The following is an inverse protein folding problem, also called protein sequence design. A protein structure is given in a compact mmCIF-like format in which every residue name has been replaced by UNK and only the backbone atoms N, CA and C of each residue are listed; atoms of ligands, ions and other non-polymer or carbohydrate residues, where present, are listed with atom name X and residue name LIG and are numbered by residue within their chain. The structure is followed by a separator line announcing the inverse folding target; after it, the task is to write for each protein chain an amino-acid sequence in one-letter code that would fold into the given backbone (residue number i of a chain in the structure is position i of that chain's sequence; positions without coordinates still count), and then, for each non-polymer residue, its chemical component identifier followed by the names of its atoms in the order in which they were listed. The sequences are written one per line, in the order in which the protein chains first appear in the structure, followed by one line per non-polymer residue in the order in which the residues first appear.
data_IF_007675684188
#
_entry.id   IF_007675684188
#
_cell.length_a   1.000
_cell.length_b   1.000
_cell.length_c   1.000
_cell.angle_alpha   90.00
_cell.angle_beta   90.00
_cell.angle_gamma   90.00
#
_symmetry.space_group_name_H-M   'P 1'
#
loop_
_entity.id
_entity.type
_entity.pdbx_description
1 polymer ?
#
# COMPACT_ATOMS: atom_id res chain seq x y z
N UNK A 1 17.57 11.45 14.29
CA UNK A 1 17.38 11.53 12.75
C UNK A 1 17.03 10.04 12.81
N UNK A 2 15.45 9.48 12.32
CA UNK A 2 15.37 8.07 12.18
C UNK A 2 15.79 7.97 10.86
N UNK A 3 15.63 6.50 10.69
CA UNK A 3 15.80 6.01 9.49
C UNK A 3 14.38 6.24 8.53
N UNK A 4 15.13 6.26 7.41
CA UNK A 4 13.76 6.06 6.13
C UNK A 4 14.01 4.57 5.46
N UNK A 5 12.99 4.01 5.82
CA UNK A 5 12.71 2.78 5.38
C UNK A 5 11.73 2.93 3.83
N UNK A 6 12.66 2.21 2.28
CA UNK A 6 11.86 2.27 1.19
C UNK A 6 11.43 0.80 0.41
N UNK A 7 10.62 0.69 0.15
CA UNK A 7 9.58 -0.16 -0.42
C UNK A 7 9.03 0.22 -1.63
N UNK A 8 9.15 -1.17 -2.93
CA UNK A 8 8.53 -0.30 -3.98
C UNK A 8 8.27 -2.00 -5.05
N UNK A 9 7.67 -1.78 -6.58
CA UNK A 9 7.65 -2.76 -7.68
C UNK A 9 6.81 -3.94 -6.11
N UNK A 10 5.72 -3.77 -6.19
CA UNK A 10 4.76 -4.69 -5.23
C UNK A 10 3.86 -5.32 -6.06
N UNK A 11 3.44 -4.74 -6.98
CA UNK A 11 2.66 -5.34 -7.81
C UNK A 11 1.29 -5.80 -7.41
N UNK A 12 0.57 -5.59 -6.65
CA UNK A 12 -0.17 -5.93 -6.37
C UNK A 12 -1.76 -6.44 -6.75
N UNK A 13 -1.99 -7.29 -7.03
CA UNK A 13 -3.37 -7.92 -7.43
C UNK A 13 -3.29 -8.73 -9.22
N UNK A 14 -2.09 -8.35 -9.56
CA UNK A 14 -2.24 -9.42 -10.62
C UNK A 14 -2.59 -10.63 -11.00
N UNK A 15 -2.49 -11.27 -10.03
CA UNK A 15 -3.34 -12.84 -10.03
C UNK A 15 -2.39 -13.50 -10.44
N UNK A 16 -1.48 -13.24 -11.56
CA UNK A 16 -0.71 -13.79 -11.83
C UNK A 16 0.57 -14.64 -11.25
N UNK A 17 2.03 -15.12 -11.86
CA UNK A 17 2.83 -16.12 -11.24
C UNK A 17 3.95 -14.97 -10.53
N UNK A 18 3.85 -13.78 -11.08
CA UNK A 18 4.72 -12.80 -10.69
C UNK A 18 3.85 -11.91 -9.32
N UNK A 19 2.65 -12.08 -9.05
CA UNK A 19 1.85 -11.52 -7.88
C UNK A 19 2.51 -12.35 -6.72
N UNK A 20 3.43 -11.93 -6.07
CA UNK A 20 4.38 -12.67 -4.96
C UNK A 20 2.85 -12.71 -3.93
N UNK A 21 1.91 -11.73 -3.82
CA UNK A 21 1.05 -11.76 -2.64
C UNK A 21 -0.26 -13.13 -3.15
N UNK A 22 -0.26 -13.07 -4.49
CA UNK A 22 -1.28 -13.96 -4.59
C UNK A 22 -0.59 -15.40 -4.77
N UNK A 23 0.79 -15.94 -4.71
CA UNK A 23 1.21 -17.03 -4.99
C UNK A 23 1.81 -17.69 -3.86
N UNK A 24 2.23 -16.60 -2.84
CA UNK A 24 3.17 -16.96 -1.49
C UNK A 24 2.42 -16.40 -0.26
N UNK A 25 1.15 -15.93 -0.20
CA UNK A 25 0.46 -15.35 1.18
C UNK A 25 1.69 -14.31 1.34
N UNK A 26 2.94 -13.50 0.57
CA UNK A 26 3.03 -12.75 1.08
C UNK A 26 3.13 -11.58 1.08
N UNK A 27 1.48 -11.42 1.37
CA UNK A 27 0.51 -10.48 1.71
C UNK A 27 0.57 -10.10 3.23
N UNK A 28 0.59 -11.62 4.13
CA UNK A 28 0.90 -11.42 5.50
C UNK A 28 1.97 -10.68 5.79
N UNK A 29 2.93 -11.31 5.21
CA UNK A 29 4.54 -10.44 5.40
C UNK A 29 4.56 -9.26 5.09
N UNK A 30 4.09 -8.71 3.98
CA UNK A 30 3.78 -6.95 4.02
C UNK A 30 3.03 -6.34 4.73
N UNK A 31 1.77 -7.20 5.61
CA UNK A 31 1.34 -6.53 6.98
C UNK A 31 1.98 -6.65 7.89
N UNK A 32 2.74 -7.34 8.38
CA UNK A 32 3.70 -7.72 9.19
C UNK A 32 4.90 -6.42 8.77
N UNK A 33 5.25 -6.17 8.05
CA UNK A 33 6.10 -5.36 7.55
C UNK A 33 6.03 -4.03 8.01
N UNK A 34 4.72 -3.69 7.47
CA UNK A 34 3.78 -2.20 7.76
C UNK A 34 4.07 -2.19 9.72
N UNK A 35 3.70 -3.23 10.12
CA UNK A 35 3.34 -3.12 11.31
C UNK A 35 4.58 -2.74 12.04
N UNK A 36 5.87 -3.62 11.54
CA UNK A 36 6.81 -3.47 12.18
C UNK A 36 7.48 -1.49 11.85
N UNK A 37 7.05 -1.30 10.50
CA UNK A 37 7.17 0.27 10.89
C UNK A 37 6.71 1.08 11.19
N UNK A 38 5.50 0.72 11.29
CA UNK A 38 4.35 1.31 12.77
C UNK A 38 4.96 1.51 14.25
N UNK A 39 5.59 0.55 14.64
CA UNK A 39 6.13 -0.10 16.09
C UNK A 39 7.63 0.77 16.16
N UNK A 40 8.31 0.47 15.03
CA UNK A 40 9.64 0.67 15.06
C UNK A 40 9.71 2.58 15.50
N UNK A 41 10.24 2.89 16.46
CA UNK A 41 10.41 4.30 16.94
C UNK A 41 12.11 4.68 16.41
N UNK A 42 12.33 3.75 16.03
CA UNK A 42 13.69 3.89 14.99
C UNK A 42 13.75 4.64 13.46
N UNK A 43 12.23 4.12 13.34
CA UNK A 43 11.84 4.68 11.59
C UNK A 43 10.96 5.78 11.82
N UNK A 44 11.01 6.75 11.21
CA UNK A 44 10.74 8.09 10.70
C UNK A 44 9.88 8.34 9.74
N UNK A 45 9.85 7.65 8.32
CA UNK A 45 9.54 7.39 7.49
C UNK A 45 9.59 6.61 6.66
N UNK A 46 8.33 5.81 6.20
CA UNK A 46 8.08 4.80 4.98
C UNK A 46 8.32 6.06 3.49
N UNK A 47 8.86 4.99 2.39
CA UNK A 47 8.92 5.86 0.95
C UNK A 47 8.24 4.20 0.19
N UNK A 48 7.21 4.52 -0.46
CA UNK A 48 6.46 3.54 -1.15
C UNK A 48 6.82 4.27 -2.89
N UNK A 49 7.89 3.41 -3.34
CA UNK A 49 8.27 4.28 -4.36
C UNK A 49 7.99 3.17 -5.65
N UNK A 50 6.75 3.01 -6.13
CA UNK A 50 6.60 2.54 -7.46
C UNK A 50 5.49 1.75 -7.33
N UNK A 51 4.69 1.20 -8.61
CA UNK A 51 4.46 0.35 -9.03
C UNK A 51 3.70 -0.89 -7.62
N UNK A 52 2.95 -0.02 -6.89
CA UNK A 52 1.92 -0.93 -5.64
C UNK A 52 0.99 -1.59 -5.86
N UNK A 53 0.36 -1.39 -7.15
CA UNK A 53 -0.83 -1.92 -7.80
C UNK A 53 0.03 -2.44 -9.10
N UNK A 54 -0.92 -3.82 -9.65
CA UNK A 54 -0.83 -3.48 -11.38
C UNK A 54 -2.32 -3.68 -11.82
N UNK A 55 -2.58 -2.28 -11.54
CA UNK A 55 -4.01 -1.69 -11.98
C UNK A 55 -4.13 -2.09 -13.48
N UNK A 56 -3.08 -2.23 -14.00
CA UNK A 56 -3.66 -2.46 -15.99
C UNK A 56 -4.43 -3.98 -16.09
N UNK A 57 -4.12 -5.11 -15.31
CA UNK A 57 -4.11 -6.62 -15.22
C UNK A 57 -5.56 -6.44 -14.15
N UNK A 58 -5.65 -5.64 -12.72
CA UNK A 58 -6.73 -5.63 -11.79
C UNK A 58 -7.16 -4.58 -11.28
N UNK A 59 -8.60 -4.62 -11.65
CA UNK A 59 -9.28 -3.50 -11.12
C UNK A 59 -9.27 -2.91 -9.81
N UNK A 60 -8.62 -1.92 -8.95
CA UNK A 60 -8.99 -1.52 -8.12
C UNK A 60 -9.57 -2.03 -6.69
N UNK A 61 -11.01 -2.53 -7.04
CA UNK A 61 -11.98 -2.54 -6.26
C UNK A 61 -11.72 -4.19 -5.71
N UNK A 62 -10.99 -4.85 -6.68
CA UNK A 62 -11.15 -6.24 -6.41
C UNK A 62 -9.67 -6.17 -5.66
N UNK A 63 -8.10 -5.87 -6.26
CA UNK A 63 -6.98 -5.61 -5.50
C UNK A 63 -7.74 -5.04 -3.79
N UNK A 64 -8.28 -4.32 -3.25
CA UNK A 64 -9.03 -3.68 -2.70
C UNK A 64 -9.62 -4.68 -1.59
N UNK A 65 -10.59 -5.77 -2.14
CA UNK A 65 -10.98 -6.56 -1.07
C UNK A 65 -10.07 -7.91 -1.26
N UNK A 66 -9.41 -7.96 -1.61
CA UNK A 66 -8.30 -9.56 -1.73
C UNK A 66 -7.75 -9.04 -0.90
N UNK A 67 -6.85 -7.83 -0.76
CA UNK A 67 -5.89 -7.18 0.85
C UNK A 67 -6.65 -6.36 1.32
N UNK A 68 -7.77 -7.08 1.98
CA UNK A 68 -8.33 -6.03 2.91
C UNK A 68 -7.46 -5.52 4.46
N UNK A 69 -6.51 -6.53 4.83
CA UNK A 69 -5.85 -6.62 5.88
C UNK A 69 -4.36 -5.58 5.43
N UNK A 70 -3.77 -5.38 4.21
CA UNK A 70 -3.14 -4.57 3.70
C UNK A 70 -3.35 -3.06 4.00
N UNK A 71 -4.81 -3.03 3.58
CA UNK A 71 -5.87 -1.74 4.20
C UNK A 71 -5.55 -1.51 5.16
N UNK A 72 -5.99 -2.10 6.23
CA UNK A 72 -6.08 -1.89 7.62
C UNK A 72 -4.95 -1.43 8.09
N UNK A 73 -3.82 -2.16 7.34
CA UNK A 73 -2.10 -1.78 7.76
C UNK A 73 -2.04 -0.37 7.46
N UNK A 74 -1.92 0.31 5.97
CA UNK A 74 -1.75 1.52 5.83
C UNK A 74 -2.56 2.49 6.05
N UNK A 75 -3.87 2.66 6.49
CA UNK A 75 -4.84 3.22 7.32
C UNK A 75 -4.40 3.58 8.98
N UNK A 76 -3.85 2.33 9.44
CA UNK A 76 -3.31 2.65 10.95
C UNK A 76 -1.81 3.39 10.87
N UNK A 77 -1.16 3.18 9.99
CA UNK A 77 0.38 3.73 9.05
C UNK A 77 0.01 5.35 9.14
N UNK A 78 -0.92 5.59 8.36
CA UNK A 78 -1.84 6.97 7.95
C UNK A 78 -2.00 7.66 9.45
N UNK A 79 -2.29 6.85 10.17
CA UNK A 79 -2.92 7.52 11.76
C UNK A 79 -1.67 7.70 12.60
N UNK A 80 -0.73 7.09 12.49
CA UNK A 80 0.46 7.06 13.17
C UNK A 80 1.66 8.65 13.22
N UNK A 81 2.24 8.38 13.72
CA UNK A 81 3.41 9.69 13.44
C UNK A 81 4.32 9.57 12.56
N UNK A 82 4.62 8.44 11.78
CA UNK A 82 5.47 8.22 10.85
C UNK A 82 4.60 8.93 9.61
N UNK A 83 5.72 9.79 9.06
CA UNK A 83 5.82 10.34 7.39
C UNK A 83 5.68 9.03 6.11
N UNK A 84 4.16 9.41 5.51
CA UNK A 84 4.55 8.44 4.58
C UNK A 84 4.41 9.23 3.18
N UNK A 85 5.40 8.56 2.30
CA UNK A 85 5.41 9.31 1.11
C UNK A 85 5.09 8.41 -0.19
N UNK A 86 4.27 8.22 -0.99
CA UNK A 86 3.83 7.74 -1.86
C UNK A 86 4.38 8.42 -3.16
N UNK A 87 5.57 7.21 -4.38
CA UNK A 87 5.67 7.46 -5.46
C UNK A 87 5.13 6.77 -6.65
N UNK A 88 4.54 7.59 -7.35
CA UNK A 88 3.91 6.33 -8.41
C UNK A 88 4.86 6.20 -9.63
N UNK A 89 4.64 4.71 -9.49
CA UNK A 89 5.51 3.98 -10.52
C UNK A 89 4.88 3.96 -12.41
N UNK A 90 5.25 3.35 -13.11
CA UNK A 90 4.92 3.75 -14.52
C UNK A 90 3.63 2.98 -14.69
N UNK A 91 3.26 2.11 -14.32
CA UNK A 91 2.26 0.97 -14.04
C UNK A 91 0.85 1.55 -13.83
N UNK A 92 0.98 3.06 -13.23
CA UNK A 92 -0.16 3.23 -12.23
C UNK A 92 -0.09 4.87 -13.05
N UNK A 93 -1.10 4.64 -14.19
CA UNK A 93 -1.15 5.79 -14.90
C UNK A 93 -2.28 6.73 -14.55
N UNK A 94 -2.03 7.21 -13.66
CA UNK A 94 -2.66 8.55 -12.94
C UNK A 94 -4.18 8.55 -12.65
N UNK A 95 -5.11 7.53 -13.50
CA UNK A 95 -6.94 8.18 -13.08
C UNK A 95 -7.11 7.28 -12.06
N UNK A 96 -6.73 5.84 -11.79
CA UNK A 96 -7.22 5.19 -10.52
C UNK A 96 -6.52 5.93 -8.96
N UNK A 97 -5.59 6.57 -8.66
CA UNK A 97 -5.08 7.09 -7.57
C UNK A 97 -5.91 8.52 -7.11
N UNK A 98 -6.07 9.21 -7.78
CA UNK A 98 -7.10 9.93 -8.14
C UNK A 98 -8.21 9.82 -7.42
N UNK A 99 -9.14 8.79 -7.59
CA UNK A 99 -10.66 8.43 -7.32
C UNK A 99 -10.17 7.80 -6.01
N UNK A 100 -8.74 6.55 -5.57
CA UNK A 100 -9.04 6.31 -4.43
C UNK A 100 -8.95 7.09 -3.28
N UNK A 101 -7.71 8.56 -3.74
CA UNK A 101 -7.38 9.65 -2.49
C UNK A 101 -9.24 10.31 -2.63
N UNK A 102 -10.19 10.51 -3.33
CA UNK A 102 -11.17 11.12 -3.04
C UNK A 102 -12.30 10.05 -2.46
N UNK A 103 -12.04 8.45 -2.71
CA UNK A 103 -13.02 7.41 -2.14
C UNK A 103 -12.96 7.58 -0.74
N UNK A 104 -11.29 7.52 -0.39
CA UNK A 104 -10.87 7.39 0.74
C UNK A 104 -11.11 8.97 2.06
N UNK A 105 -10.87 10.00 1.57
CA UNK A 105 -11.44 11.15 2.05
C UNK A 105 -12.90 11.20 2.55
N UNK A 106 -13.76 10.47 1.07
CA UNK A 106 -15.67 10.45 1.35
C UNK A 106 -15.63 9.73 2.48
N UNK A 107 -14.95 8.39 2.64
CA UNK A 107 -14.97 7.28 3.71
C UNK A 107 -14.55 8.26 5.11
N UNK A 108 -13.89 8.58 5.46
CA UNK A 108 -13.38 9.31 6.38
C UNK A 108 -14.12 10.13 7.13
N UNK A 109 -14.97 11.24 5.63
CA UNK A 109 -16.14 12.38 6.13
C UNK A 109 -17.61 12.06 6.59
N UNK A 110 -17.57 10.06 6.24
CA UNK A 110 -19.07 9.47 6.96
C UNK A 110 -19.25 8.34 7.78
N UNK A 111 -17.91 8.62 9.00
CA UNK A 111 -18.22 7.92 10.05
C UNK A 111 -17.94 8.86 11.29
#
# INVERSE_FOLDING_TARGET
MGSVVIVGDLHIGDGSNADGFFTSDNYLEFVRFVKWVEQNDSVDKLVIAGDLFELWQCKIEKALQMYIDVWKAFIRLAKSNKEVIYVPGRIMTLYPLLNLHIKLHRFQLAQ
#
